data_IF_807098143738
#
_entry.id   IF_807098143738
#
_cell.length_a   1.000
_cell.length_b   1.000
_cell.length_c   1.000
_cell.angle_alpha   90.00
_cell.angle_beta   90.00
_cell.angle_gamma   90.00
#
_symmetry.space_group_name_H-M   'P 1'
#
loop_
_entity.id
_entity.type
_entity.pdbx_description
1 polymer ?
#
# COMPACT_ATOMS: atom_id res chain seq x y z
N UNK A 1 28.02 34.41 6.25
CA UNK A 1 27.91 33.57 5.50
C UNK A 1 27.70 32.05 6.52
N UNK A 2 26.52 31.90 6.83
CA UNK A 2 26.61 30.68 7.32
C UNK A 2 25.52 30.04 6.66
N UNK A 3 25.97 28.74 5.90
CA UNK A 3 25.11 27.77 5.12
C UNK A 3 24.87 26.95 6.67
N UNK A 4 23.45 26.62 6.71
CA UNK A 4 23.12 25.76 7.63
C UNK A 4 22.51 24.61 6.85
N UNK A 5 22.90 23.39 6.80
CA UNK A 5 23.09 22.36 6.12
C UNK A 5 21.74 21.41 7.35
N UNK A 6 20.78 21.31 6.15
CA UNK A 6 19.45 20.43 6.93
C UNK A 6 19.50 19.19 6.40
N UNK A 7 20.57 18.51 6.97
CA UNK A 7 21.01 16.86 6.67
C UNK A 7 19.89 15.91 7.53
N UNK A 8 19.27 15.24 6.93
CA UNK A 8 18.70 13.77 7.16
C UNK A 8 18.70 13.38 8.23
N UNK A 9 17.31 13.52 9.05
CA UNK A 9 17.11 13.20 10.73
C UNK A 9 15.65 12.53 10.22
N UNK A 10 15.44 11.50 8.97
CA UNK A 10 13.98 10.97 9.09
C UNK A 10 13.98 9.72 8.72
N UNK A 11 15.57 8.87 8.72
CA UNK A 11 15.12 7.67 7.93
C UNK A 11 15.85 6.48 8.93
N UNK A 12 16.19 7.42 10.45
CA UNK A 12 16.86 6.23 11.35
C UNK A 12 15.76 5.79 12.66
N UNK A 13 14.43 6.26 11.94
CA UNK A 13 13.64 5.99 13.19
C UNK A 13 12.18 4.51 13.33
N UNK A 14 12.64 4.05 11.82
CA UNK A 14 11.75 3.08 11.69
C UNK A 14 12.65 1.36 12.29
N UNK A 15 12.99 1.29 12.72
CA UNK A 15 14.47 0.49 13.29
C UNK A 15 14.34 -0.11 14.32
N UNK A 16 13.77 0.76 15.37
CA UNK A 16 13.29 0.73 16.98
C UNK A 16 12.41 0.15 17.49
N UNK A 17 11.12 -0.38 16.46
CA UNK A 17 9.82 -0.39 16.94
C UNK A 17 10.12 -2.35 17.09
N UNK A 18 10.91 -2.72 16.42
CA UNK A 18 10.89 -4.46 16.51
C UNK A 18 11.22 -5.18 17.87
N UNK A 19 12.25 -4.38 19.08
CA UNK A 19 12.63 -5.10 19.74
C UNK A 19 12.00 -5.53 20.64
N UNK A 20 10.62 -5.27 21.21
CA UNK A 20 9.89 -5.45 22.20
C UNK A 20 9.08 -6.48 21.85
N UNK A 21 8.97 -7.75 21.28
CA UNK A 21 7.78 -8.85 21.55
C UNK A 21 8.14 -9.70 22.47
N UNK A 22 7.62 -10.01 23.27
CA UNK A 22 7.44 -11.01 24.77
C UNK A 22 8.00 -12.10 23.90
N UNK A 23 9.11 -12.67 24.36
CA UNK A 23 9.42 -14.02 24.23
C UNK A 23 8.55 -14.98 25.14
N UNK A 24 7.40 -15.19 24.37
CA UNK A 24 6.49 -16.13 24.44
C UNK A 24 7.19 -17.15 23.63
N UNK A 25 7.81 -18.27 24.02
CA UNK A 25 8.05 -19.07 23.25
C UNK A 25 7.53 -20.47 22.70
N UNK A 26 6.10 -20.29 22.12
CA UNK A 26 5.63 -21.09 21.38
C UNK A 26 6.60 -21.84 20.45
N UNK A 27 6.93 -22.91 21.10
CA UNK A 27 7.96 -23.58 19.57
C UNK A 27 7.07 -23.97 18.65
N UNK A 28 6.95 -23.73 17.64
CA UNK A 28 6.10 -23.39 16.31
C UNK A 28 6.96 -25.33 15.91
N UNK A 29 6.40 -26.32 15.73
CA UNK A 29 6.98 -27.19 15.13
C UNK A 29 7.36 -27.22 13.97
N UNK A 30 8.90 -27.63 13.61
CA UNK A 30 9.85 -27.17 12.29
C UNK A 30 9.29 -27.37 11.35
N UNK A 31 7.96 -27.65 11.10
CA UNK A 31 7.18 -28.30 9.55
C UNK A 31 6.54 -26.82 9.05
N UNK A 32 5.99 -25.79 10.71
CA UNK A 32 4.84 -24.93 10.11
C UNK A 32 5.89 -23.80 10.04
N UNK A 33 6.68 -23.88 10.24
CA UNK A 33 7.45 -22.22 9.46
C UNK A 33 7.94 -22.37 8.38
N UNK A 34 8.13 -20.74 8.24
CA UNK A 34 8.60 -20.55 6.70
C UNK A 34 9.97 -20.70 6.42
N UNK A 35 10.57 -21.41 4.94
CA UNK A 35 11.82 -21.75 5.44
C UNK A 35 12.87 -20.38 5.08
N UNK A 36 13.90 -20.33 5.18
CA UNK A 36 14.66 -19.60 5.56
C UNK A 36 15.53 -18.90 4.05
N UNK A 37 15.43 -17.50 4.00
CA UNK A 37 15.64 -17.36 2.37
C UNK A 37 14.68 -16.40 1.72
N UNK A 38 13.58 -16.46 2.71
CA UNK A 38 11.79 -15.91 2.07
C UNK A 38 11.98 -14.72 2.34
N UNK A 39 11.51 -13.63 1.37
CA UNK A 39 11.02 -12.19 2.00
C UNK A 39 10.05 -12.14 1.15
N UNK A 40 9.07 -10.91 1.75
CA UNK A 40 7.98 -10.14 1.02
C UNK A 40 8.12 -8.97 0.97
N UNK A 41 7.98 -7.99 -0.02
CA UNK A 41 8.63 -6.50 -0.38
C UNK A 41 9.01 -6.04 0.83
N UNK A 42 10.42 -7.18 0.85
CA UNK A 42 11.44 -6.42 1.38
C UNK A 42 11.73 -6.56 2.94
N UNK A 43 10.27 -7.79 3.31
CA UNK A 43 10.58 -8.18 4.77
C UNK A 43 10.77 -9.26 5.08
N UNK A 44 12.04 -9.89 5.83
CA UNK A 44 12.13 -10.94 5.72
C UNK A 44 11.04 -11.86 6.60
N UNK A 45 10.71 -12.86 6.33
CA UNK A 45 9.79 -13.74 6.65
C UNK A 45 10.49 -15.61 7.19
N UNK A 46 11.33 -15.34 6.62
CA UNK A 46 12.16 -16.59 7.38
C UNK A 46 12.17 -16.67 8.85
N UNK A 47 11.82 -18.23 9.12
CA UNK A 47 11.57 -19.00 10.24
C UNK A 47 10.02 -17.97 10.59
N UNK A 48 8.71 -17.44 10.12
CA UNK A 48 7.96 -17.19 10.95
C UNK A 48 6.93 -18.21 10.61
N UNK A 49 5.72 -18.53 11.57
CA UNK A 49 4.73 -19.13 11.45
C UNK A 49 3.76 -18.49 10.51
N UNK A 50 3.25 -19.10 10.05
CA UNK A 50 1.69 -18.81 9.22
C UNK A 50 1.04 -17.81 9.20
N UNK A 51 0.64 -17.17 10.72
CA UNK A 51 0.08 -16.31 11.85
C UNK A 51 1.02 -15.20 11.59
N UNK A 52 2.37 -15.54 12.29
CA UNK A 52 3.46 -14.17 12.40
C UNK A 52 3.36 -13.55 11.20
N UNK A 53 3.59 -14.28 9.82
CA UNK A 53 4.04 -13.64 8.63
C UNK A 53 2.55 -12.89 8.24
N UNK A 54 1.51 -13.48 8.15
CA UNK A 54 0.11 -12.74 8.11
C UNK A 54 0.52 -11.49 9.08
N UNK A 55 0.61 -11.41 9.58
CA UNK A 55 0.56 -10.24 10.74
C UNK A 55 1.69 -9.54 10.45
N UNK A 56 3.04 -9.62 9.92
CA UNK A 56 3.92 -8.99 9.86
C UNK A 56 3.09 -8.15 8.24
N UNK A 57 2.62 -9.07 7.50
CA UNK A 57 1.96 -8.20 6.05
C UNK A 57 0.97 -7.51 6.14
N UNK A 58 0.35 -8.13 7.00
CA UNK A 58 -1.17 -7.06 7.45
C UNK A 58 -0.55 -5.65 8.22
N UNK A 59 0.10 -5.57 8.78
CA UNK A 59 0.84 -4.04 9.52
C UNK A 59 1.30 -3.73 8.43
N UNK A 60 1.95 -4.04 7.59
CA UNK A 60 3.00 -3.65 6.61
C UNK A 60 1.75 -2.43 5.58
N UNK A 61 0.76 -3.25 5.42
CA UNK A 61 -0.05 -2.70 4.87
C UNK A 61 -1.07 -1.71 5.39
N UNK A 62 -1.12 -2.13 6.39
CA UNK A 62 -2.12 -1.02 7.44
C UNK A 62 -0.99 0.43 7.40
N UNK A 63 0.53 0.03 7.72
CA UNK A 63 1.12 1.36 7.66
C UNK A 63 1.52 1.64 6.21
N UNK A 64 0.78 0.88 5.37
CA UNK A 64 0.88 1.90 3.54
C UNK A 64 -1.06 2.64 3.82
N UNK A 65 -1.93 1.92 4.61
CA UNK A 65 -3.00 2.79 4.65
C UNK A 65 -2.78 4.13 5.15
N UNK A 66 -2.57 4.12 6.12
CA UNK A 66 -1.80 5.52 6.94
C UNK A 66 -1.11 6.84 5.82
N UNK A 67 -0.56 6.44 4.81
CA UNK A 67 -0.09 7.09 4.05
C UNK A 67 -1.30 8.32 3.34
N UNK A 68 -0.67 9.25 2.95
CA UNK A 68 -1.89 11.01 2.32
C UNK A 68 -1.69 10.51 0.87
N UNK A 69 -2.86 10.55 -0.05
CA UNK A 69 -3.28 10.79 -1.13
C UNK A 69 -3.56 11.92 -1.43
N UNK A 70 -3.50 12.35 -2.59
CA UNK A 70 -4.39 13.83 -2.80
C UNK A 70 -4.87 13.63 -3.69
N UNK A 71 -6.16 14.19 -3.85
CA UNK A 71 -6.96 14.27 -4.90
C UNK A 71 -6.93 15.41 -5.27
N UNK A 72 -6.57 15.78 -6.87
CA UNK A 72 -6.86 17.00 -7.52
C UNK A 72 -8.05 16.86 -8.31
N UNK A 73 -8.49 17.99 -8.38
CA UNK A 73 -9.74 18.34 -9.53
C UNK A 73 -8.59 19.19 -10.49
N UNK A 74 -9.28 19.15 -12.11
CA UNK A 74 -8.79 20.02 -13.13
C UNK A 74 -8.25 21.62 -12.63
N UNK A 75 -9.22 21.83 -11.92
CA UNK A 75 -9.47 23.41 -11.20
C UNK A 75 -8.14 24.06 -10.35
N UNK A 76 -7.57 22.84 -9.67
CA UNK A 76 -6.60 22.88 -9.06
C UNK A 76 -7.07 23.05 -7.81
N UNK A 77 -8.27 22.64 -7.05
CA UNK A 77 -8.39 22.14 -6.02
C UNK A 77 -7.87 21.01 -5.36
N UNK A 78 -7.78 20.55 -4.33
CA UNK A 78 -7.10 19.31 -3.96
C UNK A 78 -7.82 18.70 -2.76
N UNK A 79 -7.82 17.55 -2.40
CA UNK A 79 -8.45 17.23 -0.90
C UNK A 79 -7.38 15.98 -0.52
N UNK A 80 -6.53 15.82 0.49
CA UNK A 80 -6.12 14.85 1.35
C UNK A 80 -6.53 13.37 1.86
N UNK A 81 -6.57 12.43 1.55
CA UNK A 81 -7.04 11.32 2.32
C UNK A 81 -6.38 10.36 1.95
N UNK A 82 -6.72 9.39 3.22
CA UNK A 82 -5.47 8.24 3.59
C UNK A 82 -5.32 7.25 2.65
N UNK A 83 -4.80 6.31 2.12
CA UNK A 83 -5.04 5.13 1.24
C UNK A 83 -5.78 4.15 1.64
N UNK A 84 -6.00 4.24 3.41
CA UNK A 84 -6.86 3.20 4.00
C UNK A 84 -8.39 3.92 3.81
N UNK A 85 -8.57 5.00 3.98
CA UNK A 85 -10.05 5.55 3.08
C UNK A 85 -10.51 5.05 1.87
N UNK A 86 -9.68 5.06 1.05
CA UNK A 86 -9.95 4.61 -0.58
C UNK A 86 -9.96 2.94 -0.65
N UNK A 87 -10.21 2.51 1.38
CA UNK A 87 -10.05 1.35 0.82
C UNK A 87 -9.21 0.29 0.56
N UNK A 88 -7.58 0.75 0.88
CA UNK A 88 -6.58 -0.23 0.48
C UNK A 88 -6.20 -1.42 1.25
N UNK A 89 -6.18 -2.53 0.64
CA UNK A 89 -6.41 -3.95 0.99
C UNK A 89 -5.01 -4.90 0.81
N UNK A 90 -5.01 -6.03 1.04
CA UNK A 90 -3.78 -7.13 0.55
C UNK A 90 -4.98 -8.10 0.00
N UNK A 91 -4.01 -8.29 -1.32
CA UNK A 91 -4.93 -8.87 -2.36
C UNK A 91 -4.92 -10.15 -2.15
N UNK A 92 -3.12 -10.60 -2.66
CA UNK A 92 -2.43 -12.00 -2.43
C UNK A 92 -2.62 -12.82 -1.63
N UNK A 93 -3.12 -13.11 -0.55
CA UNK A 93 -2.80 -13.42 0.62
C UNK A 93 -2.36 -14.79 0.64
N UNK A 94 -2.52 -15.63 -0.59
CA UNK A 94 -2.69 -16.71 -0.58
C UNK A 94 -0.88 -17.20 -0.45
N UNK A 95 0.13 -15.95 -0.64
CA UNK A 95 1.53 -16.45 -0.96
C UNK A 95 2.04 -16.67 0.57
N UNK A 96 1.84 -16.58 1.89
CA UNK A 96 1.65 -17.09 3.02
C UNK A 96 1.61 -18.48 3.04
N UNK A 97 0.72 -18.82 2.48
CA UNK A 97 0.62 -20.61 2.66
C UNK A 97 1.63 -20.85 1.26
N UNK A 98 2.19 -20.43 0.26
CA UNK A 98 2.35 -20.86 -0.20
C UNK A 98 4.42 -21.12 0.06
N UNK A 99 4.71 -19.69 0.65
CA UNK A 99 5.66 -19.46 1.54
C UNK A 99 6.17 -20.75 2.43
N UNK A 100 5.19 -20.81 2.94
CA UNK A 100 5.05 -21.90 4.31
C UNK A 100 5.10 -23.32 4.07
N UNK A 101 4.55 -23.94 2.55
CA UNK A 101 4.55 -25.02 2.06
C UNK A 101 6.13 -24.88 1.10
N UNK A 102 6.92 -23.92 1.09
CA UNK A 102 8.08 -23.83 -0.11
C UNK A 102 9.00 -24.60 0.39
N UNK A 103 9.46 -25.62 -0.49
CA UNK A 103 10.57 -26.95 -0.49
C UNK A 103 10.23 -27.98 0.36
N UNK A 104 8.67 -28.00 0.50
CA UNK A 104 8.34 -28.95 1.58
C UNK A 104 7.62 -29.83 0.18
N UNK A 105 7.25 -29.53 -1.17
CA UNK A 105 6.58 -30.91 -2.08
C UNK A 105 7.74 -31.49 -2.95
N UNK A 106 7.37 -32.48 -3.46
CA UNK A 106 7.76 -33.64 -3.78
C UNK A 106 9.05 -34.58 -3.41
N UNK A 107 9.71 -35.40 -3.90
CA UNK A 107 10.58 -36.11 -2.96
C UNK A 107 12.26 -35.57 -2.62
N UNK A 108 12.34 -36.52 -1.92
CA UNK A 108 13.85 -35.98 -1.06
C UNK A 108 14.88 -35.06 -1.64
N UNK A 109 14.54 -35.60 -3.11
CA UNK A 109 15.90 -34.98 -3.84
C UNK A 109 15.21 -33.39 -3.92
N UNK A 110 14.11 -33.53 -4.79
CA UNK A 110 13.41 -32.26 -5.04
C UNK A 110 13.61 -31.04 -4.15
N UNK A 111 13.31 -32.14 -2.54
CA UNK A 111 13.29 -30.79 -0.95
C UNK A 111 14.26 -30.10 -0.79
N UNK A 112 15.47 -30.96 -0.86
CA UNK A 112 16.82 -30.30 -0.75
C UNK A 112 17.39 -29.72 -1.45
N UNK A 113 17.17 -29.63 -3.10
CA UNK A 113 17.61 -28.89 -4.06
C UNK A 113 16.41 -27.26 -4.16
N UNK A 114 15.33 -27.44 -3.72
CA UNK A 114 14.77 -25.93 -3.34
C UNK A 114 15.16 -25.79 -2.19
N UNK A 115 15.64 -25.69 -1.23
CA UNK A 115 15.94 -25.60 -0.11
C UNK A 115 17.66 -25.16 0.27
N UNK A 116 18.80 -25.79 -0.71
CA UNK A 116 19.70 -24.92 -1.10
C UNK A 116 19.49 -23.43 -2.08
N UNK A 117 18.35 -23.70 -3.33
CA UNK A 117 18.31 -22.85 -3.68
C UNK A 117 17.50 -21.80 -3.71
N UNK A 118 16.74 -21.68 -2.12
CA UNK A 118 16.50 -20.85 -1.43
C UNK A 118 17.61 -20.16 -0.46
N UNK A 119 18.52 -21.10 0.30
CA UNK A 119 19.47 -20.68 0.63
C UNK A 119 20.58 -19.27 -0.14
N UNK A 120 20.78 -19.97 -1.24
CA UNK A 120 21.40 -19.10 -2.00
C UNK A 120 21.06 -18.04 -3.01
N UNK A 121 19.58 -18.24 -3.40
CA UNK A 121 19.18 -16.94 -4.55
C UNK A 121 18.24 -16.39 -3.42
N UNK A 122 17.29 -16.66 -2.67
CA UNK A 122 16.36 -16.09 -1.99
C UNK A 122 15.31 -16.62 -2.51
N UNK A 123 13.88 -16.03 -2.20
CA UNK A 123 12.41 -16.11 -2.67
C UNK A 123 11.77 -14.73 -2.31
N UNK A 124 11.66 -13.69 -3.11
CA UNK A 124 11.15 -12.62 -3.07
C UNK A 124 9.51 -12.65 -3.23
N UNK A 125 8.61 -12.20 -2.63
CA UNK A 125 7.56 -12.50 -2.87
C UNK A 125 6.26 -11.16 -3.14
N UNK A 126 6.37 -10.94 -4.02
CA UNK A 126 5.04 -9.28 -4.07
C UNK A 126 4.22 -9.42 -3.73
N UNK A 127 3.39 -8.41 -3.08
CA UNK A 127 2.56 -8.05 -2.19
C UNK A 127 1.75 -7.38 -2.96
N UNK A 128 0.45 -8.15 -3.58
CA UNK A 128 -0.33 -7.22 -4.54
C UNK A 128 -1.61 -6.61 -3.48
N UNK A 129 -1.51 -5.04 -4.06
CA UNK A 129 -2.70 -4.95 -3.13
C UNK A 129 -3.84 -4.01 -4.13
N UNK A 130 -4.99 -3.54 -3.41
CA UNK A 130 -6.09 -3.44 -4.22
C UNK A 130 -6.84 -2.83 -3.80
N UNK A 131 -7.56 -1.32 -4.04
CA UNK A 131 -8.63 -0.47 -3.38
C UNK A 131 -9.77 -0.61 -4.00
N UNK A 132 -10.63 -0.64 -2.86
CA UNK A 132 -12.09 -0.67 -3.24
C UNK A 132 -13.20 0.36 -4.08
N UNK A 133 -13.77 -0.08 -4.58
CA UNK A 133 -14.40 0.97 -5.34
C UNK A 133 -15.25 1.70 -5.08
N UNK A 134 -15.76 0.75 -4.01
CA UNK A 134 -17.14 1.48 -3.11
C UNK A 134 -16.86 2.78 -2.38
N UNK A 135 -15.43 2.60 -1.65
CA UNK A 135 -14.82 3.39 -0.79
C UNK A 135 -14.36 4.35 -1.78
N UNK A 136 -13.75 4.43 -3.04
CA UNK A 136 -13.26 5.36 -3.76
C UNK A 136 -14.68 6.23 -4.11
N UNK A 137 -15.76 5.69 -4.38
CA UNK A 137 -17.05 6.56 -4.78
C UNK A 137 -17.38 6.94 -3.76
N UNK A 138 -17.19 6.89 -2.64
CA UNK A 138 -17.83 7.74 -1.01
C UNK A 138 -16.60 8.79 -0.58
N UNK A 139 -15.56 8.29 -0.90
CA UNK A 139 -14.26 9.55 -0.77
C UNK A 139 -14.61 10.49 -1.84
N UNK A 140 -14.88 10.31 -2.99
CA UNK A 140 -14.93 11.23 -4.18
C UNK A 140 -16.05 12.12 -3.61
N UNK A 141 -17.65 10.99 -3.84
CA UNK A 141 -18.89 12.17 -3.71
C UNK A 141 -18.87 13.11 -2.24
N UNK A 142 -18.30 12.32 -0.97
CA UNK A 142 -18.03 12.97 0.12
C UNK A 142 -17.11 14.37 -0.07
N UNK A 143 -15.88 14.28 -0.51
CA UNK A 143 -14.74 15.14 -0.48
C UNK A 143 -15.13 15.95 -1.15
N UNK A 144 -14.84 15.67 -2.45
CA UNK A 144 -14.61 16.59 -3.75
C UNK A 144 -15.69 16.52 -4.22
N UNK A 145 -17.29 16.60 -3.49
CA UNK A 145 -18.33 17.08 -4.55
C UNK A 145 -18.45 18.83 -4.01
N UNK A 146 -17.48 19.44 -3.26
CA UNK A 146 -17.36 20.76 -3.55
C UNK A 146 -16.73 21.21 -4.24
N UNK A 147 -16.11 20.63 -4.66
CA UNK A 147 -15.65 21.00 -6.50
C UNK A 147 -16.49 21.00 -7.78
N UNK A 148 -17.54 20.35 -7.79
CA UNK A 148 -18.33 20.17 -8.71
C UNK A 148 -18.92 21.45 -9.09
N UNK A 149 -19.28 21.88 -10.23
CA UNK A 149 -19.92 23.19 -10.50
C UNK A 149 -21.39 22.47 -11.63
N UNK A 150 -21.91 24.09 -11.69
CA UNK A 150 -22.59 23.78 -12.48
C UNK A 150 -22.02 24.12 -13.75
N UNK A 151 -23.08 23.42 -14.72
CA UNK A 151 -22.42 23.72 -16.35
C UNK A 151 -23.35 25.04 -16.63
N UNK A 152 -22.94 26.14 -16.90
CA UNK A 152 -23.58 27.08 -17.13
C UNK A 152 -23.61 27.18 -18.92
N UNK A 153 -24.61 27.43 -19.79
CA UNK A 153 -24.78 27.76 -21.42
C UNK A 153 -23.96 28.54 -21.60
N UNK A 154 -23.05 29.12 -22.58
CA UNK A 154 -22.79 30.52 -23.25
C UNK A 154 -23.95 30.95 -24.07
N UNK A 155 -24.02 32.03 -23.52
CA UNK A 155 -25.76 33.07 -24.08
C UNK A 155 -24.80 34.39 -24.69
N UNK A 156 -26.06 35.00 -25.47
CA UNK A 156 -25.80 36.01 -25.94
C UNK A 156 -26.38 37.07 -25.10
N UNK A 157 -25.82 38.45 -24.71
CA UNK A 157 -26.43 39.35 -23.89
C UNK A 157 -26.66 41.06 -25.15
N UNK A 158 -27.33 41.62 -25.45
CA UNK A 158 -27.45 42.99 -25.14
C UNK A 158 -27.07 43.76 -24.65
N UNK A 159 -25.91 44.52 -24.83
CA UNK A 159 -25.56 46.03 -23.69
C UNK A 159 -25.12 47.16 -24.84
N UNK A 160 -26.31 48.46 -24.98
CA UNK A 160 -25.88 49.08 -25.34
C UNK A 160 -25.93 48.96 -27.04
N UNK A 161 -27.13 48.09 -27.31
CA UNK A 161 -26.81 47.70 -28.71
C UNK A 161 -26.00 47.38 -29.38
N UNK A 162 -25.13 46.62 -28.59
CA UNK A 162 -23.96 45.87 -29.01
C UNK A 162 -24.46 44.50 -28.39
N UNK A 163 -23.98 42.96 -29.15
CA UNK A 163 -24.01 41.53 -28.62
C UNK A 163 -22.57 41.38 -27.78
N UNK A 164 -22.96 40.85 -26.58
CA UNK A 164 -21.50 40.16 -26.11
C UNK A 164 -22.12 38.82 -25.89
N UNK A 165 -21.07 38.24 -26.02
CA UNK A 165 -21.22 36.79 -25.74
C UNK A 165 -20.64 36.49 -24.09
N UNK A 166 -21.57 35.98 -23.65
CA UNK A 166 -20.74 35.49 -21.72
C UNK A 166 -20.56 33.95 -22.24
N UNK A 167 -19.47 33.82 -21.99
CA UNK A 167 -18.99 32.21 -22.32
C UNK A 167 -19.57 31.34 -21.14
N UNK A 168 -19.78 30.11 -21.61
CA UNK A 168 -20.03 28.88 -20.96
C UNK A 168 -19.14 28.65 -20.20
N UNK A 169 -19.71 27.86 -18.80
CA UNK A 169 -18.96 27.22 -18.05
C UNK A 169 -19.17 25.78 -17.90
N UNK A 170 -17.49 24.84 -18.02
CA UNK A 170 -18.06 23.01 -18.09
C UNK A 170 -18.35 23.20 -16.62
N UNK A 171 -18.96 22.33 -16.40
CA UNK A 171 -19.82 21.62 -14.67
C UNK A 171 -18.71 20.40 -14.43
#
# INVERSE_FOLDING_TARGET
MKKLGFKLAGMALMMALFALAPKGTVQAAPDDTIPQGVTAAGMDLSGMTRDEATAAISSYVSALGEKKVQLMSEDGGSVSVTAGALGLSWKNRGIVEEAVNLGRRGNIVARYKAKEDLEHKGRDYEIELEFDRDAIAGVVEGQCGQFNREAVDAHLTRVNGSFQVEEGQTG
#
